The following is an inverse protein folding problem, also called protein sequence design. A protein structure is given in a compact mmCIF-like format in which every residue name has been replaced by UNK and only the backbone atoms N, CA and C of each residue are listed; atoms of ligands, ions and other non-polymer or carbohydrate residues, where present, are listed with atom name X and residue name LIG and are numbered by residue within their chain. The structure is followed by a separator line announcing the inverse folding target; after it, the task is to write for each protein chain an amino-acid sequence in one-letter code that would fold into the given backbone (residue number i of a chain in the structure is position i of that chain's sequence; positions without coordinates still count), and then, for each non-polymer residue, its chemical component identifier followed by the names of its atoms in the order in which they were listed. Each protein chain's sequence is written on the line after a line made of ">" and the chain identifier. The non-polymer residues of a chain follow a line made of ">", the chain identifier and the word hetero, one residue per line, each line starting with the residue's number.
data_IF_790295584211
#
_entry.id   IF_790295584211
#
_cell.length_a   1.000
_cell.length_b   1.000
_cell.length_c   1.000
_cell.angle_alpha   90.00
_cell.angle_beta   90.00
_cell.angle_gamma   90.00
#
_symmetry.space_group_name_H-M   'P 1'
#
loop_
_entity.id
_entity.type
_entity.pdbx_description
1 polymer ?
#
# COMPACT_ATOMS: atom_id res chain seq x y z
N UNK A 1 9.83 29.16 14.34
CA UNK A 1 9.87 27.97 14.50
C UNK A 1 9.01 27.06 13.70
N UNK A 2 9.47 27.11 12.05
CA UNK A 2 8.52 26.42 11.51
C UNK A 2 8.32 24.65 12.05
N UNK A 3 7.18 24.49 12.24
CA UNK A 3 6.36 23.37 12.40
C UNK A 3 6.32 22.56 11.30
N UNK A 4 7.68 21.76 11.00
CA UNK A 4 7.69 21.05 9.83
C UNK A 4 6.42 19.82 9.94
N UNK A 5 5.46 19.98 9.13
CA UNK A 5 4.37 19.21 8.76
C UNK A 5 5.09 18.22 7.67
N UNK A 6 5.16 16.93 8.86
CA UNK A 6 5.12 15.80 8.20
C UNK A 6 4.28 15.12 7.41
N UNK A 7 5.00 15.01 6.35
CA UNK A 7 4.10 14.65 5.11
C UNK A 7 3.76 13.41 5.48
N UNK A 8 2.56 12.84 4.45
CA UNK A 8 2.06 12.02 4.61
C UNK A 8 2.40 10.67 3.90
N UNK A 9 2.54 9.29 3.96
CA UNK A 9 2.97 8.49 3.20
C UNK A 9 1.89 8.20 2.43
N UNK A 10 2.78 7.72 0.91
CA UNK A 10 1.87 7.29 -0.36
C UNK A 10 1.16 6.15 -0.41
N UNK A 11 0.16 5.71 -0.22
CA UNK A 11 -0.54 4.94 0.28
C UNK A 11 -0.68 3.48 -1.11
N UNK A 12 0.56 3.64 -2.03
CA UNK A 12 1.11 2.81 -3.10
C UNK A 12 2.67 2.54 -2.67
N UNK A 13 3.28 3.28 -1.87
CA UNK A 13 4.65 3.03 -1.88
C UNK A 13 5.38 3.76 -0.61
N UNK A 14 4.54 4.07 0.79
CA UNK A 14 5.41 4.72 1.66
C UNK A 14 5.77 5.87 1.49
N UNK A 15 6.54 6.15 0.48
CA UNK A 15 6.90 7.57 -0.15
C UNK A 15 6.44 8.85 0.30
N UNK A 16 6.99 9.99 0.97
CA UNK A 16 6.02 11.15 1.15
C UNK A 16 5.12 11.47 -0.21
N UNK A 17 4.17 11.43 -0.05
CA UNK A 17 3.33 12.17 -0.68
C UNK A 17 3.58 13.57 -1.11
N UNK A 18 3.15 13.86 -2.47
CA UNK A 18 3.55 15.28 -2.86
C UNK A 18 1.87 16.03 -3.04
N UNK A 19 1.05 14.90 -3.28
CA UNK A 19 -0.43 15.47 -3.57
C UNK A 19 -1.49 14.75 -2.46
N UNK A 20 -2.96 14.78 -2.59
CA UNK A 20 -3.70 14.07 -1.74
C UNK A 20 -4.95 13.95 -2.96
N UNK A 21 -5.42 12.91 -2.87
CA UNK A 21 -7.26 12.96 -2.99
C UNK A 21 -7.71 14.33 -3.29
N UNK A 22 -8.11 14.74 -3.89
CA UNK A 22 -8.85 16.38 -4.43
C UNK A 22 -10.21 16.40 -4.05
N UNK A 23 -10.79 14.84 -4.19
CA UNK A 23 -12.69 14.72 -3.85
C UNK A 23 -12.52 14.63 -2.67
N UNK A 24 -11.91 13.09 -1.68
CA UNK A 24 -12.45 12.77 -0.30
C UNK A 24 -11.18 13.43 0.65
N UNK A 25 -10.38 14.06 0.11
CA UNK A 25 -8.87 14.24 1.32
C UNK A 25 -8.13 13.03 1.86
N UNK A 26 -8.86 11.89 1.72
CA UNK A 26 -7.99 10.92 2.77
C UNK A 26 -6.80 9.92 2.07
N UNK A 27 -6.82 9.74 0.78
CA UNK A 27 -5.67 9.38 -0.02
C UNK A 27 -4.11 10.18 0.01
N UNK A 28 -3.36 9.63 -0.21
CA UNK A 28 -2.16 10.50 -0.19
C UNK A 28 -1.26 9.77 -1.74
N UNK A 29 -0.87 10.34 -2.54
CA UNK A 29 0.22 9.63 -3.44
C UNK A 29 1.50 10.95 -3.67
N UNK A 30 2.57 9.85 -3.91
CA UNK A 30 3.58 10.66 -4.49
C UNK A 30 3.66 11.60 -5.69
N UNK A 31 2.76 10.82 -6.93
CA UNK A 31 2.29 11.34 -8.27
C UNK A 31 1.35 10.56 -8.27
N UNK A 32 0.89 10.93 -9.58
CA UNK A 32 -0.41 11.21 -10.55
C UNK A 32 -0.55 9.66 -10.72
N UNK A 33 0.54 9.11 -11.46
CA UNK A 33 0.49 7.70 -11.31
C UNK A 33 0.17 6.62 -10.76
N UNK A 34 0.48 6.95 -9.37
CA UNK A 34 0.16 6.03 -8.01
C UNK A 34 -1.53 6.08 -7.99
N UNK A 35 -1.77 7.79 -8.29
CA UNK A 35 -3.20 8.20 -8.27
C UNK A 35 -3.84 7.21 -9.05
N UNK A 36 -3.57 6.91 -10.59
CA UNK A 36 -4.32 6.30 -11.01
C UNK A 36 -4.31 5.21 -11.11
N UNK A 37 -3.48 4.48 -10.86
CA UNK A 37 -3.63 3.14 -10.26
C UNK A 37 -3.89 2.86 -9.35
N UNK A 38 -4.11 3.26 -7.91
CA UNK A 38 -5.21 3.50 -6.86
C UNK A 38 -6.66 3.30 -7.43
N UNK A 39 -7.19 3.87 -8.55
CA UNK A 39 -8.23 4.47 -8.50
C UNK A 39 -9.22 3.11 -9.00
N UNK A 40 -8.93 2.21 -9.34
CA UNK A 40 -10.16 1.31 -9.46
C UNK A 40 -10.21 0.96 -8.11
N UNK A 41 -9.59 0.54 -7.04
CA UNK A 41 -10.10 0.12 -5.67
C UNK A 41 -10.63 1.47 -4.88
N UNK A 42 -9.80 2.94 -5.08
CA UNK A 42 -10.35 4.25 -4.02
C UNK A 42 -11.97 4.45 -5.01
N UNK A 43 -12.10 4.28 -6.37
CA UNK A 43 -13.15 5.48 -6.73
C UNK A 43 -14.70 4.84 -5.54
N UNK A 44 -14.92 4.19 -5.27
CA UNK A 44 -15.94 3.94 -4.22
C UNK A 44 -16.13 4.34 -3.34
N UNK A 45 -15.11 4.02 -2.34
CA UNK A 45 -14.15 4.31 -1.01
C UNK A 45 -14.17 6.01 -0.94
N UNK A 46 -14.14 6.41 -2.01
CA UNK A 46 -13.66 8.10 -2.18
C UNK A 46 -15.20 9.01 -2.27
N UNK A 47 -16.03 8.41 -2.87
CA UNK A 47 -17.41 8.78 -2.65
C UNK A 47 -18.19 8.47 -1.17
N UNK A 48 -17.78 7.63 -1.12
CA UNK A 48 -18.63 6.97 1.00
C UNK A 48 -17.52 8.26 1.85
N UNK A 49 -16.80 8.48 1.35
CA UNK A 49 -15.88 9.53 2.68
C UNK A 49 -16.09 11.08 1.71
N UNK A 50 -16.45 10.97 0.77
CA UNK A 50 -16.82 12.22 0.07
C UNK A 50 -18.10 12.49 1.47
N UNK A 51 -19.26 11.58 1.26
CA UNK A 51 -20.57 11.98 1.68
C UNK A 51 -20.44 11.91 3.39
N UNK A 52 -19.41 11.44 3.82
CA UNK A 52 -19.05 11.59 5.45
C UNK A 52 -18.56 12.76 5.88
N UNK A 53 -17.67 13.45 4.72
CA UNK A 53 -17.45 14.71 5.25
C UNK A 53 -18.32 15.69 5.09
N UNK A 54 -19.76 15.69 3.99
CA UNK A 54 -20.54 16.27 4.10
C UNK A 54 -21.75 16.15 5.04
N UNK A 55 -21.35 15.18 6.26
CA UNK A 55 -22.81 14.62 6.94
C UNK A 55 -23.56 13.79 6.42
N UNK A 56 -23.71 13.23 4.90
CA UNK A 56 -24.29 12.62 4.41
C UNK A 56 -24.30 11.28 4.88
N UNK A 57 -25.61 10.68 5.17
CA UNK A 57 -25.84 9.24 5.25
C UNK A 57 -24.64 8.47 4.66
N UNK A 58 -23.94 7.20 5.05
CA UNK A 58 -23.36 6.43 4.58
C UNK A 58 -23.60 5.19 4.57
N UNK A 59 -23.05 4.31 3.86
CA UNK A 59 -23.89 2.77 4.32
C UNK A 59 -23.13 2.15 5.50
N UNK A 60 -23.35 1.38 6.46
CA UNK A 60 -23.21 0.24 6.75
C UNK A 60 -21.77 -0.06 6.99
N UNK A 61 -20.89 -0.29 7.63
CA UNK A 61 -19.12 -0.47 7.43
C UNK A 61 -19.69 -2.15 7.00
N UNK A 62 -20.39 -3.29 7.08
CA UNK A 62 -20.39 -3.90 6.72
C UNK A 62 -20.96 -4.46 5.53
N UNK A 63 -21.78 -3.97 4.99
CA UNK A 63 -22.53 -3.88 3.50
C UNK A 63 -22.00 -3.40 2.26
N UNK A 64 -20.12 -3.02 2.95
CA UNK A 64 -19.51 -2.95 1.50
C UNK A 64 -17.68 -3.80 2.08
N UNK A 65 -17.11 -4.08 1.34
CA UNK A 65 -15.90 -3.97 1.46
C UNK A 65 -14.72 -2.52 1.68
N UNK A 66 -14.72 -2.70 3.00
CA UNK A 66 -13.60 -1.51 3.47
C UNK A 66 -12.70 -1.00 2.70
N UNK A 67 -11.73 -2.18 1.37
CA UNK A 67 -10.81 -2.04 0.99
C UNK A 67 -11.06 -1.06 -0.46
N UNK A 68 -11.94 -1.30 -1.03
CA UNK A 68 -12.23 -1.29 -2.07
C UNK A 68 -13.68 -0.58 -2.45
N UNK A 69 -14.68 -0.25 -0.93
CA UNK A 69 -16.02 -0.03 -1.57
C UNK A 69 -17.06 -0.74 -2.70
N UNK A 70 -16.81 -1.83 -2.90
CA UNK A 70 -17.58 -2.96 -3.60
C UNK A 70 -18.38 -3.24 -2.69
N UNK A 71 -20.09 -3.52 -2.99
CA UNK A 71 -20.95 -4.35 -2.00
C UNK A 71 -21.76 -5.27 -2.89
N UNK A 72 -21.50 -5.39 -4.16
CA UNK A 72 -22.01 -6.19 -5.18
C UNK A 72 -21.45 -7.28 -5.72
N UNK A 73 -20.71 -7.97 -4.58
CA UNK A 73 -19.79 -9.15 -4.76
C UNK A 73 -19.78 -9.76 -3.70
N UNK A 74 -19.56 -11.19 -3.17
CA UNK A 74 -19.57 -11.67 -2.10
C UNK A 74 -18.17 -11.45 -0.87
N UNK A 75 -18.72 -11.08 0.32
CA UNK A 75 -17.93 -10.21 1.18
C UNK A 75 -17.60 -11.40 2.73
N UNK A 76 -17.01 -11.27 3.05
CA UNK A 76 -16.15 -11.88 4.51
C UNK A 76 -15.61 -10.56 5.57
N UNK A 77 -15.89 -11.48 6.51
CA UNK A 77 -14.74 -10.67 8.00
C UNK A 77 -13.54 -11.42 8.12
N UNK A 78 -12.53 -10.06 8.30
CA UNK A 78 -11.33 -10.52 8.17
C UNK A 78 -10.88 -11.04 9.66
N UNK A 79 -9.93 -12.35 9.60
CA UNK A 79 -9.29 -12.94 10.88
C UNK A 79 -8.52 -12.13 11.45
N UNK A 80 -8.19 -11.06 11.19
CA UNK A 80 -7.35 -10.11 12.26
C UNK A 80 -8.14 -9.47 12.70
N UNK A 81 -9.21 -8.62 12.89
CA UNK A 81 -9.50 -7.32 12.72
C UNK A 81 -11.54 -7.79 12.96
N UNK A 82 -12.14 -8.72 11.94
CA UNK A 82 -13.14 -8.55 11.94
C UNK A 82 -13.76 -7.84 11.15
N UNK A 83 -13.25 -7.36 10.17
CA UNK A 83 -13.61 -5.87 9.09
C UNK A 83 -14.09 -6.64 8.01
N UNK A 84 -14.77 -6.04 7.34
CA UNK A 84 -15.29 -6.67 6.26
C UNK A 84 -14.48 -6.31 4.86
N UNK A 85 -14.42 -7.28 4.12
CA UNK A 85 -13.62 -7.35 2.77
C UNK A 85 -14.19 -8.00 2.14
N UNK A 86 -13.99 -8.25 0.78
CA UNK A 86 -14.14 -9.00 -0.62
C UNK A 86 -13.55 -10.73 -0.08
N UNK A 87 -14.67 -11.11 -0.18
CA UNK A 87 -14.10 -12.52 0.05
C UNK A 87 -14.06 -13.67 -1.53
N UNK A 88 -12.32 -12.82 -1.47
CA UNK A 88 -12.18 -12.86 -2.91
C UNK A 88 -10.57 -13.79 -2.93
N UNK A 89 -9.91 -14.79 -2.36
CA UNK A 89 -8.80 -15.36 -1.36
C UNK A 89 -8.96 -16.21 -2.87
N UNK A 90 -9.75 -17.00 -3.20
CA UNK A 90 -9.92 -18.14 -3.61
C UNK A 90 -9.77 -18.20 -5.34
N UNK A 91 -10.27 -16.55 -5.78
CA UNK A 91 -9.51 -16.18 -7.09
C UNK A 91 -8.56 -15.39 -7.24
N UNK A 92 -7.49 -16.29 -6.45
CA UNK A 92 -5.92 -15.75 -7.40
C UNK A 92 -5.65 -17.23 -7.78
N UNK A 93 -5.32 -16.70 -8.97
CA UNK A 93 -4.01 -17.57 -9.59
C UNK A 93 -3.15 -17.13 -9.28
N UNK A 94 -2.37 -18.82 -8.24
CA UNK A 94 -0.87 -18.48 -8.38
C UNK A 94 -0.17 -17.79 -9.55
N UNK A 95 1.20 -17.85 -9.29
CA UNK A 95 2.17 -16.61 -10.21
C UNK A 95 1.46 -15.41 -10.61
N UNK A 96 0.31 -14.97 -10.64
CA UNK A 96 -0.11 -13.95 -10.89
C UNK A 96 0.37 -12.49 -10.42
N UNK A 97 0.63 -12.81 -9.47
CA UNK A 97 1.08 -11.38 -8.64
C UNK A 97 0.12 -10.18 -8.12
N UNK A 98 -1.15 -10.64 -8.47
CA UNK A 98 -2.94 -9.70 -8.68
C UNK A 98 -2.90 -8.91 -7.44
N UNK A 99 -2.69 -7.40 -7.62
CA UNK A 99 -3.22 -6.93 -6.27
C UNK A 99 -4.60 -6.98 -6.59
N UNK A 100 -5.20 -7.70 -7.18
CA UNK A 100 -6.93 -7.56 -6.89
C UNK A 100 -7.47 -7.71 -6.20
N UNK A 101 -6.62 -8.75 -5.47
CA UNK A 101 -7.39 -9.79 -4.11
C UNK A 101 -7.42 -9.03 -2.97
N UNK A 102 -8.69 -8.09 -2.31
CA UNK A 102 -8.88 -7.32 -1.21
C UNK A 102 -8.53 -8.15 -0.14
N UNK A 103 -9.18 -9.57 0.43
CA UNK A 103 -8.62 -10.18 1.71
C UNK A 103 -7.18 -10.77 1.47
N UNK A 104 -6.68 -11.29 0.57
CA UNK A 104 -5.32 -11.97 0.30
C UNK A 104 -3.97 -10.81 0.41
N UNK A 105 -4.76 -9.60 -0.13
CA UNK A 105 -3.40 -8.30 0.20
C UNK A 105 -3.68 -8.13 1.61
N UNK A 106 -4.80 -7.37 2.22
CA UNK A 106 -4.69 -7.30 3.54
C UNK A 106 -4.34 -8.18 4.73
N UNK A 107 -4.51 -9.70 4.32
CA UNK A 107 -3.47 -10.83 5.07
C UNK A 107 -2.11 -10.86 4.91
N UNK A 108 -1.84 -10.50 3.69
CA UNK A 108 -0.39 -10.77 3.27
C UNK A 108 0.61 -9.12 3.44
N UNK A 109 0.13 -8.37 3.57
CA UNK A 109 0.72 -6.60 3.55
C UNK A 109 0.22 -5.88 4.57
N UNK A 110 -0.18 -5.76 5.33
CA UNK A 110 -0.95 -5.38 6.42
C UNK A 110 -0.24 -5.44 7.76
N UNK A 111 0.06 -4.34 8.69
CA UNK A 111 0.87 -4.26 10.02
C UNK A 111 -0.17 -5.20 10.81
N UNK A 112 -1.78 -5.15 10.78
CA UNK A 112 -2.57 -6.10 12.11
C UNK A 112 -2.71 -7.15 11.28
N UNK A 113 -2.71 -7.77 9.96
CA UNK A 113 -2.36 -9.53 9.69
C UNK A 113 -0.95 -9.91 10.34
N UNK A 114 0.29 -8.96 10.03
CA UNK A 114 1.52 -9.45 10.72
C UNK A 114 1.30 -9.43 11.85
N UNK A 115 0.97 -8.58 12.69
CA UNK A 115 1.00 -8.91 14.26
C UNK A 115 -0.14 -9.96 14.76
N UNK A 116 -1.18 -10.29 14.01
CA UNK A 116 -2.14 -11.13 14.30
C UNK A 116 -1.19 -13.14 14.04
N UNK A 117 -0.82 -13.07 13.04
CA UNK A 117 -0.07 -14.03 12.35
C UNK A 117 1.13 -14.51 13.61
N UNK A 118 2.01 -13.62 13.86
CA UNK A 118 2.70 -13.69 14.86
C UNK A 118 2.32 -13.97 16.05
N UNK A 119 1.29 -13.79 16.48
CA UNK A 119 0.62 -14.18 17.45
C UNK A 119 0.95 -13.10 18.87
N UNK A 120 1.14 -11.58 18.29
CA UNK A 120 1.80 -10.57 19.39
C UNK A 120 0.14 -10.47 20.25
N UNK A 121 0.75 -10.02 21.82
CA UNK A 121 -0.27 -9.34 22.15
C UNK A 121 -0.67 -7.95 22.27
N UNK A 122 -1.80 -7.59 22.46
CA UNK A 122 -2.03 -5.45 22.13
C UNK A 122 -2.54 -5.19 21.28
N UNK A 123 -2.30 -3.69 21.05
CA UNK A 123 -2.78 -2.83 19.59
C UNK A 123 -1.36 -3.54 18.66
N UNK A 124 -1.75 -3.56 17.31
CA UNK A 124 -0.65 -4.21 16.46
C UNK A 124 -0.13 -2.82 15.88
N UNK A 125 -0.56 -1.57 16.09
CA UNK A 125 0.08 -0.34 15.70
C UNK A 125 0.86 0.35 17.00
N UNK A 126 1.56 -0.10 18.49
CA UNK A 126 1.44 0.17 18.77
C UNK A 126 2.66 -1.09 19.18
N UNK A 127 2.53 -2.50 18.49
CA UNK A 127 3.26 -3.62 18.93
C UNK A 127 4.88 -2.80 18.96
N UNK A 128 5.68 -3.35 19.96
CA UNK A 128 7.07 -2.88 20.28
C UNK A 128 8.19 -4.13 19.00
N UNK A 129 7.83 -5.22 19.25
CA UNK A 129 7.99 -6.30 18.04
C UNK A 129 7.55 -6.53 17.07
N UNK A 130 6.70 -6.17 16.42
CA UNK A 130 6.57 -5.88 14.89
C UNK A 130 7.11 -4.25 14.22
N UNK A 131 7.39 -3.75 15.36
CA UNK A 131 8.01 -2.49 14.40
C UNK A 131 9.80 -2.55 14.43
N UNK A 132 10.16 -4.10 14.85
CA UNK A 132 11.78 -3.94 14.74
C UNK A 132 11.30 -5.08 13.90
N UNK A 133 10.77 -6.01 13.13
CA UNK A 133 10.55 -6.91 12.48
C UNK A 133 10.90 -6.52 11.26
N UNK A 134 10.98 -5.35 10.16
CA UNK A 134 10.90 -5.37 9.10
C UNK A 134 11.70 -3.14 8.87
N UNK A 135 12.83 -3.54 8.03
CA UNK A 135 13.19 -2.53 6.97
C UNK A 135 12.10 -1.52 7.75
N UNK A 136 12.35 -0.28 7.81
CA UNK A 136 11.99 1.19 8.14
C UNK A 136 10.72 1.41 7.27
N UNK A 137 11.50 1.53 5.97
CA UNK A 137 10.32 1.60 4.36
C UNK A 137 9.31 0.63 4.40
N UNK A 138 9.65 -0.86 4.84
CA UNK A 138 8.30 -1.74 4.61
C UNK A 138 7.35 -1.51 5.85
N UNK A 139 7.90 -1.14 7.24
CA UNK A 139 7.14 -1.30 7.75
C UNK A 139 6.49 0.14 7.92
N UNK A 140 6.68 0.87 7.18
CA UNK A 140 5.97 2.19 6.88
C UNK A 140 4.87 2.23 6.00
N UNK A 141 5.08 1.27 5.12
CA UNK A 141 4.25 0.74 4.17
C UNK A 141 2.91 -0.24 4.90
N UNK A 142 3.71 -1.85 5.57
CA UNK A 142 2.20 -2.33 6.14
C UNK A 142 1.47 -1.20 6.78
N UNK A 143 1.86 -0.19 7.59
CA UNK A 143 1.18 0.59 8.19
C UNK A 143 0.43 1.42 7.61
N UNK A 144 1.10 2.06 5.92
CA UNK A 144 0.05 3.05 5.52
C UNK A 144 -0.68 2.29 3.95
N UNK A 145 -0.18 1.79 3.59
CA UNK A 145 -0.49 1.49 2.54
C UNK A 145 -1.75 1.16 2.16
N UNK A 146 -2.70 1.11 0.92
CA UNK A 146 -4.20 0.88 0.64
C UNK A 146 -4.88 -0.79 0.83
N UNK A 147 -4.50 -1.40 1.54
CA UNK A 147 -5.16 -2.86 1.62
C UNK A 147 -4.98 -2.58 3.67
N UNK A 148 -4.73 -1.40 4.21
CA UNK A 148 -5.27 -0.84 5.36
C UNK A 148 -6.53 -0.44 4.97
N UNK A 149 -7.68 -0.15 6.29
CA UNK A 149 -8.55 0.53 6.37
C UNK A 149 -8.29 2.33 6.50
N UNK A 150 -9.30 3.05 6.23
CA UNK A 150 -8.52 4.57 6.48
C UNK A 150 -8.54 4.62 7.43
N UNK A 151 -9.12 3.73 8.79
CA UNK A 151 -8.98 4.53 10.19
C UNK A 151 -8.06 4.43 10.84
N UNK A 152 -7.29 2.96 10.44
CA UNK A 152 -6.20 2.32 10.42
C UNK A 152 -4.86 3.01 10.03
N UNK A 153 -4.84 3.78 8.53
CA UNK A 153 -3.88 4.85 7.91
C UNK A 153 -3.99 5.83 9.46
N UNK A 154 -4.95 6.08 9.59
CA UNK A 154 -5.53 7.74 10.04
C UNK A 154 -4.68 7.69 11.25
N UNK A 155 -4.69 6.62 12.32
CA UNK A 155 -4.10 6.32 13.44
C UNK A 155 -3.06 6.15 13.17
N UNK A 156 -2.20 5.49 12.36
CA UNK A 156 -0.80 4.93 12.16
C UNK A 156 0.40 5.83 12.33
N UNK A 157 1.32 5.64 13.33
CA UNK A 157 2.63 6.67 13.71
C UNK A 157 3.69 5.50 13.02
N UNK A 158 4.06 5.80 12.00
CA UNK A 158 5.05 4.98 10.86
C UNK A 158 6.19 5.95 10.95
N UNK A 159 7.69 4.66 11.06
CA UNK A 159 8.85 5.57 11.07
C UNK A 159 9.15 6.21 10.09
N UNK A 160 10.13 7.41 9.89
CA UNK A 160 10.67 7.74 8.86
C UNK A 160 12.19 6.80 8.54
N UNK A 161 12.08 6.65 7.36
CA UNK A 161 13.00 5.86 6.32
C UNK A 161 13.86 6.92 5.62
N UNK A 162 14.84 6.50 4.90
CA UNK A 162 16.11 6.89 4.41
C UNK A 162 15.68 6.05 3.19
N UNK A 163 15.25 6.87 2.10
CA UNK A 163 15.28 6.00 0.38
C UNK A 163 16.25 5.07 0.47
N UNK A 164 15.65 3.77 -0.08
CA UNK A 164 17.15 2.90 -0.64
C UNK A 164 17.54 2.91 -1.72
N UNK A 165 18.86 3.09 -2.00
CA UNK A 165 19.47 2.86 -3.35
C UNK A 165 20.06 1.94 -3.50
N UNK A 166 20.03 1.69 -5.23
CA UNK A 166 20.89 0.53 -5.62
C UNK A 166 22.06 0.55 -5.23
N UNK A 167 22.99 -0.41 -4.82
CA UNK A 167 24.61 -0.56 -4.85
C UNK A 167 25.19 -0.30 -6.19
N UNK A 168 24.56 -0.25 -7.19
CA UNK A 168 24.93 -0.43 -7.79
C UNK A 168 25.28 1.00 -9.01
N UNK A 169 23.82 1.87 -9.36
CA UNK A 169 23.54 2.70 -10.14
C UNK A 169 23.84 3.76 -8.75
N UNK A 170 23.29 3.71 -8.14
CA UNK A 170 22.89 4.84 -7.10
C UNK A 170 21.58 5.24 -7.07
N UNK A 171 20.73 4.57 -7.90
CA UNK A 171 19.00 5.23 -8.00
C UNK A 171 18.28 4.93 -6.83
N UNK A 172 17.66 5.64 -6.34
CA UNK A 172 16.22 5.43 -5.59
C UNK A 172 15.67 4.44 -5.96
N UNK A 173 15.38 3.13 -5.35
CA UNK A 173 14.03 2.11 -5.27
C UNK A 173 13.31 2.23 -4.27
N UNK A 174 12.03 1.89 -4.76
CA UNK A 174 10.72 1.98 -3.58
C UNK A 174 10.54 0.21 -3.63
N UNK A 175 10.91 -0.33 -2.55
CA UNK A 175 11.15 -1.84 -2.68
C UNK A 175 10.01 -2.73 -2.22
N UNK A 176 8.96 -1.47 -1.76
CA UNK A 176 7.34 -2.25 -1.77
C UNK A 176 6.86 -2.13 -3.03
N UNK A 177 6.84 -1.35 -4.26
CA UNK A 177 6.62 -1.70 -5.46
C UNK A 177 7.91 -1.93 -6.77
N UNK A 178 8.72 -2.28 -6.54
CA UNK A 178 9.76 -2.01 -7.13
C UNK A 178 10.56 -3.32 -7.23
N UNK A 179 10.68 -4.10 -8.11
CA UNK A 179 11.76 -5.43 -8.36
C UNK A 179 13.12 -5.02 -8.03
N UNK A 180 13.90 -5.58 -6.90
CA UNK A 180 15.37 -5.37 -6.32
C UNK A 180 15.82 -6.61 -5.79
N UNK A 181 16.96 -7.45 -5.46
CA UNK A 181 17.87 -8.32 -5.16
C UNK A 181 18.59 -8.12 -4.48
N UNK A 182 19.04 -8.73 -2.96
CA UNK A 182 20.17 -8.64 -2.41
C UNK A 182 21.30 -9.23 -2.86
N UNK A 183 22.50 -8.12 -2.87
CA UNK A 183 23.65 -8.72 -3.36
C UNK A 183 24.74 -8.69 -2.30
N UNK A 184 25.94 -8.60 -2.64
CA UNK A 184 27.20 -8.75 -1.51
C UNK A 184 27.53 -7.45 -1.32
N UNK A 185 26.60 -5.93 -2.00
CA UNK A 185 27.25 -5.02 -1.37
C UNK A 185 25.89 -4.40 -1.17
N UNK A 186 24.85 -4.55 -0.80
CA UNK A 186 23.51 -4.14 -0.28
C UNK A 186 22.45 -4.45 -2.08
N UNK A 187 21.40 -3.92 -1.62
CA UNK A 187 20.14 -3.79 -2.74
C UNK A 187 20.29 -3.43 -3.99
N UNK A 188 20.24 -4.49 -4.88
CA UNK A 188 20.28 -3.84 -6.57
C UNK A 188 18.91 -3.94 -7.26
N UNK A 189 18.81 -3.15 -7.95
CA UNK A 189 17.83 -2.65 -8.90
C UNK A 189 17.56 -3.94 -9.57
N UNK A 190 16.00 -4.22 -10.25
CA UNK A 190 16.01 -5.00 -11.09
C UNK A 190 16.73 -4.89 -12.57
N UNK A 191 17.17 -4.15 -13.06
CA UNK A 191 17.68 -3.51 -14.18
C UNK A 191 19.16 -4.06 -13.94
N UNK A 192 19.46 -3.44 -12.80
CA UNK A 192 21.18 -3.89 -12.72
C UNK A 192 21.68 -5.10 -12.28
N UNK A 193 20.63 -5.80 -11.69
CA UNK A 193 20.57 -7.63 -11.66
C UNK A 193 20.25 -8.17 -13.03
N UNK A 194 19.87 -7.45 -13.75
CA UNK A 194 19.56 -8.16 -15.20
C UNK A 194 20.70 -7.51 -16.20
N UNK A 195 21.83 -6.83 -15.75
CA UNK A 195 22.78 -6.42 -16.72
C UNK A 195 22.66 -5.02 -18.05
N UNK A 196 21.42 -4.70 -17.75
CA UNK A 196 20.96 -3.24 -18.52
C UNK A 196 21.62 -1.98 -17.97
N UNK A 197 22.79 -2.53 -17.79
CA UNK A 197 23.80 -1.06 -18.00
C UNK A 197 23.86 -0.29 -18.67
N UNK A 198 23.09 1.14 -18.86
CA UNK A 198 22.90 2.31 -19.53
C UNK A 198 21.92 3.43 -19.01
N UNK A 199 22.55 4.59 -19.54
CA UNK A 199 22.01 6.04 -18.77
C UNK A 199 20.68 5.98 -18.71
N UNK A 200 20.47 6.79 -17.65
CA UNK A 200 18.73 6.77 -17.34
C UNK A 200 18.03 7.45 -18.25
N UNK A 201 17.05 6.96 -18.89
CA UNK A 201 16.29 7.97 -19.68
C UNK A 201 14.46 7.58 -19.05
N UNK A 202 14.24 8.56 -18.36
CA UNK A 202 12.76 8.45 -17.10
C UNK A 202 11.84 7.66 -17.96
N UNK A 203 11.86 7.97 -19.37
CA UNK A 203 10.91 7.28 -19.99
C UNK A 203 10.80 5.47 -20.89
N UNK A 204 11.60 4.81 -20.73
CA UNK A 204 11.27 3.52 -20.44
C UNK A 204 10.94 3.11 -19.63
N UNK A 205 10.13 3.69 -18.66
CA UNK A 205 9.19 2.57 -17.02
C UNK A 205 8.61 1.78 -17.49
N UNK A 206 7.67 1.53 -18.86
CA UNK A 206 7.29 0.50 -18.75
C UNK A 206 6.79 -0.05 -20.62
N UNK A 207 7.40 -0.80 -21.02
CA UNK A 207 7.17 -1.58 -21.84
C UNK A 207 6.89 -3.17 -20.79
N UNK A 208 5.72 -3.50 -20.38
CA UNK A 208 4.96 -4.54 -20.16
C UNK A 208 3.44 -4.31 -20.22
N UNK A 209 3.45 -4.97 -21.83
CA UNK A 209 2.56 -5.75 -22.11
C UNK A 209 0.86 -5.05 -22.21
N UNK A 210 1.25 -4.13 -23.27
CA UNK A 210 -0.26 -3.83 -23.74
C UNK A 210 -0.61 -5.24 -24.76
N UNK A 211 -1.85 -5.83 -23.77
CA UNK A 211 -2.92 -6.94 -24.32
C UNK A 211 -2.41 -7.67 -25.50
N UNK A 212 -2.33 -8.67 -25.47
CA UNK A 212 -2.78 -9.73 -26.55
C UNK A 212 -2.99 -11.04 -26.34
N UNK A 213 -4.79 -11.37 -26.31
CA UNK A 213 -5.44 -12.55 -25.44
C UNK A 213 -5.60 -13.27 -24.47
#
# INVERSE_FOLDING_TARGET
>A
MSSSTKSKPCVICAYPAASRCSGCEKAFYCSKEHQKSAWSKHKRLCKIYQAAKKGEPVPPADSYCGLCGKSDIPLKKTDCCNRTVCDDYHNYQLFSYSKDSCARNHDRYTRCCYHYNEQHGGDAYSCAQCSSSHEAETETWYMTNHFNFQEDIERANPPSFVPTKCSKCGREMKLNVEGYTHGPNGKECQRCMAGLMGRYSPENTYMMDGNVF
#
